data_IF_682693196814
#
_entry.id   IF_682693196814
#
_cell.length_a   1.000
_cell.length_b   1.000
_cell.length_c   1.000
_cell.angle_alpha   90.00
_cell.angle_beta   90.00
_cell.angle_gamma   90.00
#
_symmetry.space_group_name_H-M   'P 1'
#
loop_
_entity.id
_entity.type
_entity.pdbx_description
1 polymer ?
#
# COMPACT_ATOMS: atom_id res chain seq x y z
N UNK A 1 -36.44 26.77 -36.26
CA UNK A 1 -35.04 27.46 -36.86
C UNK A 1 -34.46 28.50 -35.36
N UNK A 2 -33.85 27.98 -34.93
CA UNK A 2 -32.29 28.58 -34.01
C UNK A 2 -31.84 29.95 -34.95
N UNK A 3 -31.82 30.97 -33.92
CA UNK A 3 -30.67 31.93 -34.08
C UNK A 3 -29.99 31.80 -32.95
N UNK A 4 -28.28 31.52 -33.44
CA UNK A 4 -27.53 32.50 -32.65
C UNK A 4 -27.82 32.70 -31.36
N UNK A 5 -27.07 32.58 -30.15
CA UNK A 5 -25.15 33.01 -30.34
C UNK A 5 -24.70 32.42 -28.75
N UNK A 6 -22.87 32.15 -28.92
CA UNK A 6 -22.41 32.40 -28.04
C UNK A 6 -22.39 31.91 -26.38
N UNK A 7 -21.09 30.69 -26.37
CA UNK A 7 -20.42 30.95 -25.87
C UNK A 7 -19.37 29.87 -25.73
N UNK A 8 -17.88 29.81 -26.61
CA UNK A 8 -16.55 28.96 -25.83
C UNK A 8 -16.36 27.46 -26.31
N UNK A 9 -15.42 27.64 -27.01
CA UNK A 9 -14.15 26.97 -27.63
C UNK A 9 -13.83 26.05 -26.31
N UNK A 10 -14.44 24.24 -26.31
CA UNK A 10 -13.11 23.26 -26.74
C UNK A 10 -12.43 23.03 -26.10
N UNK A 11 -12.41 21.67 -25.27
CA UNK A 11 -11.15 20.96 -25.21
C UNK A 11 -11.83 19.75 -24.47
N UNK A 12 -11.17 18.74 -25.43
CA UNK A 12 -11.45 16.95 -24.65
C UNK A 12 -9.88 16.97 -24.92
N UNK A 13 -9.41 15.62 -24.84
CA UNK A 13 -9.34 14.70 -23.49
C UNK A 13 -8.44 14.38 -22.62
N UNK A 14 -8.52 13.68 -21.63
CA UNK A 14 -7.60 12.99 -20.97
C UNK A 14 -6.78 13.92 -19.94
N UNK A 15 -6.56 13.40 -18.64
CA UNK A 15 -5.97 13.66 -17.55
C UNK A 15 -6.26 12.21 -16.70
N UNK A 16 -4.86 11.43 -16.25
CA UNK A 16 -5.20 10.66 -15.37
C UNK A 16 -6.21 10.91 -13.99
N UNK A 17 -6.72 10.23 -13.74
CA UNK A 17 -7.21 10.68 -12.62
C UNK A 17 -6.40 10.75 -11.22
N UNK A 18 -6.71 11.76 -10.74
CA UNK A 18 -5.87 12.41 -9.61
C UNK A 18 -5.81 10.85 -8.79
N UNK A 19 -4.58 10.74 -8.78
CA UNK A 19 -3.69 10.32 -7.16
C UNK A 19 -4.39 10.96 -6.19
N UNK A 20 -5.21 10.03 -5.41
CA UNK A 20 -5.80 10.70 -4.15
C UNK A 20 -4.83 11.22 -3.48
N UNK A 21 -4.54 12.04 -3.13
CA UNK A 21 -4.09 12.90 -1.94
C UNK A 21 -4.40 12.80 -0.94
N UNK A 22 -4.87 11.78 -0.11
CA UNK A 22 -5.36 11.39 1.26
C UNK A 22 -5.15 10.03 1.39
N UNK A 23 -4.47 8.74 1.18
CA UNK A 23 -3.54 7.89 1.34
C UNK A 23 -2.51 8.76 2.67
N UNK A 24 -2.99 8.17 3.89
CA UNK A 24 -2.26 8.44 5.00
C UNK A 24 -0.92 7.71 4.35
N UNK A 25 0.38 8.66 5.10
CA UNK A 25 1.70 7.41 5.06
C UNK A 25 1.27 5.90 5.47
N UNK A 26 1.85 4.75 5.21
CA UNK A 26 1.67 3.67 6.29
C UNK A 26 1.84 3.80 7.44
N UNK A 27 1.24 4.49 8.32
CA UNK A 27 0.86 4.45 9.24
C UNK A 27 1.34 2.92 9.93
N UNK A 28 1.70 2.51 10.65
CA UNK A 28 1.58 1.19 11.46
C UNK A 28 0.83 1.37 12.18
N UNK A 29 -0.97 1.54 12.02
CA UNK A 29 -1.91 1.75 12.71
C UNK A 29 -1.37 0.04 13.53
N UNK A 30 -1.24 0.29 14.60
CA UNK A 30 -1.34 -0.64 15.77
C UNK A 30 -2.72 -1.16 16.40
N UNK A 31 -2.54 -2.83 16.57
CA UNK A 31 -3.75 -3.47 16.32
C UNK A 31 -4.71 -3.16 17.11
N UNK A 32 -6.40 -2.86 15.98
CA UNK A 32 -7.99 -2.48 16.83
C UNK A 32 -8.21 -3.96 17.14
N UNK A 33 -8.77 -4.25 18.13
CA UNK A 33 -9.51 -5.14 18.87
C UNK A 33 -10.87 -5.35 18.07
N UNK A 34 -11.09 -3.92 17.56
CA UNK A 34 -12.71 -4.10 17.28
C UNK A 34 -12.42 -4.16 15.40
N UNK A 35 -11.73 -4.44 15.08
CA UNK A 35 -10.97 -4.83 13.67
C UNK A 35 -11.48 -6.02 13.49
N UNK A 36 -12.08 -6.63 12.42
CA UNK A 36 -12.13 -8.36 12.61
C UNK A 36 -10.84 -8.55 12.02
N UNK A 37 -10.43 -8.27 11.18
CA UNK A 37 -8.96 -8.90 10.99
C UNK A 37 -7.96 -9.08 11.98
N UNK A 38 -7.85 -7.67 12.75
CA UNK A 38 -6.52 -7.64 13.44
C UNK A 38 -7.24 -9.14 14.93
N UNK A 39 -8.16 -8.58 15.50
CA UNK A 39 -9.24 -10.04 15.97
C UNK A 39 -8.60 -11.49 15.75
N UNK A 40 -8.88 -11.32 13.95
CA UNK A 40 -8.51 -13.02 13.63
C UNK A 40 -6.82 -12.90 13.06
N UNK A 41 -6.08 -12.23 13.32
CA UNK A 41 -4.72 -11.91 13.43
C UNK A 41 -4.40 -12.49 14.48
N UNK A 42 -4.63 -11.74 15.95
CA UNK A 42 -4.22 -11.79 17.16
C UNK A 42 -4.75 -13.91 17.53
N UNK A 43 -6.10 -14.36 16.54
CA UNK A 43 -6.39 -15.51 17.77
C UNK A 43 -5.47 -16.55 16.67
N UNK A 44 -5.18 -16.29 15.65
CA UNK A 44 -3.74 -17.02 14.36
C UNK A 44 -2.40 -17.29 15.07
N UNK A 45 -2.31 -15.83 15.37
CA UNK A 45 -1.03 -16.02 16.10
C UNK A 45 -0.42 -16.59 17.38
N UNK A 46 -2.20 -17.06 18.30
CA UNK A 46 -2.18 -17.49 19.55
C UNK A 46 -1.85 -18.90 19.40
N UNK A 47 -2.70 -19.89 18.38
CA UNK A 47 -3.07 -20.98 18.27
C UNK A 47 -1.96 -21.50 17.45
N UNK A 48 -0.86 -21.11 16.18
CA UNK A 48 0.39 -21.19 16.24
C UNK A 48 1.11 -20.95 17.00
N UNK A 49 1.46 -20.27 17.97
CA UNK A 49 2.46 -19.95 18.79
C UNK A 49 3.38 -18.79 18.52
N UNK A 50 2.97 -17.79 17.58
CA UNK A 50 3.60 -16.99 17.43
C UNK A 50 2.82 -15.79 17.84
N UNK A 51 3.74 -14.40 18.50
CA UNK A 51 3.64 -13.49 18.36
C UNK A 51 3.42 -12.07 17.26
N UNK A 52 2.42 -11.03 17.69
CA UNK A 52 2.53 -9.94 16.55
C UNK A 52 3.21 -9.13 17.35
N UNK A 53 4.24 -8.60 16.25
CA UNK A 53 4.76 -7.27 16.89
C UNK A 53 4.55 -5.66 16.42
N UNK A 54 3.98 -5.38 16.80
CA UNK A 54 3.58 -3.89 16.19
C UNK A 54 4.60 -2.59 16.18
N UNK A 55 5.90 -3.06 16.86
CA UNK A 55 6.83 -2.44 16.41
C UNK A 55 7.50 -2.20 14.92
N UNK A 56 7.86 -1.06 14.44
CA UNK A 56 8.37 -1.29 12.86
C UNK A 56 9.43 -2.39 12.78
N UNK A 57 9.57 -3.33 11.80
CA UNK A 57 10.47 -4.28 11.60
C UNK A 57 11.68 -3.75 11.35
N UNK A 58 12.90 -4.33 11.67
CA UNK A 58 14.33 -3.73 11.47
C UNK A 58 14.13 -4.18 9.60
N UNK A 59 15.14 -3.37 9.62
CA UNK A 59 15.55 -2.85 7.59
C UNK A 59 16.21 -4.45 7.66
N UNK A 60 16.62 -4.85 8.05
CA UNK A 60 17.27 -6.46 7.38
C UNK A 60 16.79 -7.57 7.20
N UNK A 61 15.53 -7.41 7.97
CA UNK A 61 14.50 -8.55 7.91
C UNK A 61 14.03 -8.11 6.32
N UNK A 62 13.17 -9.58 6.29
CA UNK A 62 12.05 -9.60 5.19
C UNK A 62 11.47 -8.45 4.62
N UNK A 63 10.40 -8.51 5.95
CA UNK A 63 9.82 -7.44 6.09
C UNK A 63 9.73 -6.08 5.72
N UNK A 64 10.81 -6.07 6.49
CA UNK A 64 11.41 -4.33 6.65
C UNK A 64 12.08 -4.18 5.25
N UNK A 65 12.93 -4.76 4.47
CA UNK A 65 13.15 -4.58 2.93
C UNK A 65 11.90 -4.46 1.77
N UNK A 66 10.73 -5.22 2.39
CA UNK A 66 9.58 -4.89 1.51
C UNK A 66 8.94 -3.28 1.55
N UNK A 67 9.23 -3.05 2.87
CA UNK A 67 8.35 -1.61 3.43
C UNK A 67 9.21 -0.47 3.01
N UNK A 68 10.49 -0.94 2.76
CA UNK A 68 11.66 -0.06 2.69
C UNK A 68 11.23 0.57 0.86
N UNK A 69 11.18 -0.82 0.32
CA UNK A 69 10.59 -0.86 -1.35
C UNK A 69 9.20 0.13 -1.61
N UNK A 70 8.29 -0.79 -0.57
CA UNK A 70 7.30 0.69 -0.78
C UNK A 70 7.01 2.28 -0.31
N UNK A 71 8.27 2.14 0.48
CA UNK A 71 8.77 4.06 0.53
C UNK A 71 8.71 4.48 -0.55
N UNK A 72 9.76 3.41 -1.41
CA UNK A 72 10.23 4.54 -2.23
C UNK A 72 9.75 4.39 -3.55
N UNK A 73 8.82 3.06 -4.03
CA UNK A 73 8.14 2.66 -5.18
C UNK A 73 6.92 3.03 -5.24
N UNK A 74 6.20 2.71 -4.60
CA UNK A 74 4.94 2.85 -3.63
C UNK A 74 4.27 1.16 -3.74
N UNK A 75 2.93 1.07 -2.75
CA UNK A 75 2.35 -0.37 -2.93
C UNK A 75 2.09 -0.72 -4.29
N UNK A 76 1.69 -0.01 -5.15
CA UNK A 76 1.11 -0.31 -6.75
C UNK A 76 2.25 -1.24 -7.47
N UNK A 77 3.37 -1.09 -7.05
CA UNK A 77 4.87 -1.02 -7.62
C UNK A 77 5.11 -2.80 -6.90
N UNK A 78 4.59 -3.23 -5.48
CA UNK A 78 4.76 -4.58 -4.93
C UNK A 78 3.93 -5.54 -5.93
N UNK A 79 4.66 -6.03 -5.81
CA UNK A 79 4.51 -7.64 -6.61
C UNK A 79 5.02 -8.95 -6.00
N UNK A 80 4.38 -10.47 -6.26
CA UNK A 80 4.58 -11.13 -5.42
C UNK A 80 6.17 -12.27 -5.42
N UNK A 81 6.94 -11.42 -7.11
CA UNK A 81 8.06 -11.73 -6.85
C UNK A 81 8.96 -10.86 -5.86
N UNK A 82 8.92 -9.89 -5.31
CA UNK A 82 9.61 -9.34 -4.35
C UNK A 82 9.39 -9.50 -3.02
N UNK A 83 8.08 -10.46 -3.04
CA UNK A 83 8.31 -11.20 -1.12
C UNK A 83 8.71 -12.11 -1.48
N UNK A 84 9.01 -12.83 -2.58
CA UNK A 84 10.14 -14.39 -2.84
C UNK A 84 11.41 -13.97 -2.62
N UNK A 85 11.97 -12.70 -3.14
CA UNK A 85 12.80 -11.89 -3.39
C UNK A 85 13.48 -11.83 -1.88
N UNK A 86 12.65 -10.92 -1.47
CA UNK A 86 12.72 -10.48 0.59
C UNK A 86 13.01 -11.78 1.34
N UNK A 87 12.10 -12.97 0.48
CA UNK A 87 12.41 -14.04 2.10
C UNK A 87 13.80 -14.39 1.34
N UNK A 88 13.98 -14.67 0.02
CA UNK A 88 15.54 -15.38 0.22
C UNK A 88 16.48 -14.48 -0.13
N UNK A 89 16.36 -13.33 0.58
CA UNK A 89 17.49 -12.83 0.74
C UNK A 89 17.95 -11.66 -0.29
N UNK A 90 17.45 -11.77 -1.81
CA UNK A 90 18.07 -11.82 -2.76
C UNK A 90 17.66 -9.83 -2.94
N UNK A 91 17.94 -8.93 -3.59
CA UNK A 91 18.00 -7.60 -4.15
C UNK A 91 16.62 -7.44 -4.72
N UNK A 92 15.34 -5.97 -3.79
CA UNK A 92 14.24 -6.05 -4.89
C UNK A 92 14.40 -5.02 -5.67
N UNK A 93 14.09 -5.73 -7.11
CA UNK A 93 14.49 -4.92 -8.31
C UNK A 93 12.60 -4.11 -8.78
N UNK A 94 12.95 -2.67 -9.13
CA UNK A 94 11.92 -2.06 -9.24
C UNK A 94 11.33 -2.25 -10.61
#
# INVERSE_FOLDING_TARGET
MPCFERIGCRARPGGPPAARLSDPPLTVHGMDMNDPQDVAAAFWAQILGFTIVEEPPAPDTPLGRVLAFIVEHGEDALRDEHIEAATEGRPLLP
#
